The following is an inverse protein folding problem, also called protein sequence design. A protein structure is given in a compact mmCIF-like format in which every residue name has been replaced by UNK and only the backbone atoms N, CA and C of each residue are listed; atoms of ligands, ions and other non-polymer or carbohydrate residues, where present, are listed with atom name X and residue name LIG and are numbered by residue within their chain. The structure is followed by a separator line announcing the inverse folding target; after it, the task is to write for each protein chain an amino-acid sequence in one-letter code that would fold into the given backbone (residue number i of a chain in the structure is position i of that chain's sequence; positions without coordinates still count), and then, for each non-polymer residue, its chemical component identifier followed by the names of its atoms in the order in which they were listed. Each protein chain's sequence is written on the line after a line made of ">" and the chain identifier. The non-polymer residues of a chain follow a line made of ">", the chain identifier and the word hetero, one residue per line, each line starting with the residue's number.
data_IF_917928896513
#
_entry.id   IF_917928896513
#
_cell.length_a   1.000
_cell.length_b   1.000
_cell.length_c   1.000
_cell.angle_alpha   90.00
_cell.angle_beta   90.00
_cell.angle_gamma   90.00
#
_symmetry.space_group_name_H-M   'P 1'
#
loop_
_entity.id
_entity.type
_entity.pdbx_description
1 polymer ?
#
# COMPACT_ATOMS: atom_id res chain seq x y z
N UNK A 1 -39.13 -10.46 -36.94
CA UNK A 1 -38.91 -11.10 -35.48
C UNK A 1 -37.47 -11.52 -35.12
N UNK A 2 -37.34 -12.58 -35.81
CA UNK A 2 -35.73 -12.73 -35.94
C UNK A 2 -35.15 -11.69 -35.16
N UNK A 3 -34.54 -10.56 -36.52
CA UNK A 3 -34.12 -9.24 -36.38
C UNK A 3 -34.06 -8.22 -34.87
N UNK A 4 -35.11 -8.69 -33.94
CA UNK A 4 -35.36 -7.82 -33.05
C UNK A 4 -34.99 -8.83 -31.91
N UNK A 5 -35.30 -10.11 -31.94
CA UNK A 5 -34.37 -11.14 -30.89
C UNK A 5 -32.97 -10.86 -30.61
N UNK A 6 -32.59 -10.79 -31.80
CA UNK A 6 -31.22 -11.03 -32.30
C UNK A 6 -30.98 -9.52 -32.06
N UNK A 7 -31.30 -8.34 -32.12
CA UNK A 7 -31.09 -7.08 -31.65
C UNK A 7 -30.93 -7.12 -29.93
N UNK A 8 -32.00 -7.67 -29.34
CA UNK A 8 -32.81 -7.47 -28.50
C UNK A 8 -31.13 -8.57 -27.23
N UNK A 9 -31.63 -9.47 -27.37
CA UNK A 9 -30.23 -10.39 -27.24
C UNK A 9 -28.59 -9.88 -27.28
N UNK A 10 -28.42 -9.42 -28.40
CA UNK A 10 -27.38 -8.48 -28.38
C UNK A 10 -27.28 -6.92 -27.70
N UNK A 11 -28.41 -6.29 -27.67
CA UNK A 11 -28.00 -5.03 -26.25
C UNK A 11 -27.68 -5.69 -25.00
N UNK A 12 -28.71 -6.28 -24.43
CA UNK A 12 -28.68 -7.13 -23.17
C UNK A 12 -27.48 -7.50 -23.10
N UNK A 13 -26.73 -8.42 -24.06
CA UNK A 13 -25.18 -9.56 -23.78
C UNK A 13 -24.45 -7.92 -23.85
N UNK A 14 -24.34 -7.46 -24.79
CA UNK A 14 -24.02 -5.59 -24.56
C UNK A 14 -23.29 -4.69 -23.40
N UNK A 15 -25.07 -4.52 -22.64
CA UNK A 15 -24.97 -3.29 -21.65
C UNK A 15 -24.06 -4.48 -20.55
N UNK A 16 -24.46 -6.02 -19.84
CA UNK A 16 -23.74 -6.49 -19.00
C UNK A 16 -22.18 -7.35 -19.40
N UNK A 17 -21.72 -7.46 -20.51
CA UNK A 17 -20.47 -7.12 -20.95
C UNK A 17 -19.78 -5.81 -20.92
N UNK A 18 -20.40 -4.72 -20.81
CA UNK A 18 -19.82 -3.20 -21.24
C UNK A 18 -19.91 -3.07 -19.18
N UNK A 19 -20.69 -3.79 -18.47
CA UNK A 19 -20.11 -3.61 -17.00
C UNK A 19 -19.05 -4.76 -16.55
N UNK A 20 -18.94 -5.55 -17.25
CA UNK A 20 -17.80 -6.65 -16.82
C UNK A 20 -16.41 -5.43 -17.30
N UNK A 21 -16.36 -5.20 -18.73
CA UNK A 21 -14.96 -4.38 -19.15
C UNK A 21 -14.73 -3.18 -17.91
N UNK A 22 -15.99 -2.55 -17.29
CA UNK A 22 -16.04 -1.38 -16.65
C UNK A 22 -15.84 -0.93 -15.34
N UNK A 23 -15.70 -2.32 -14.67
CA UNK A 23 -16.18 -2.67 -13.21
C UNK A 23 -15.30 -3.67 -12.88
N UNK A 24 -14.69 -3.67 -12.05
CA UNK A 24 -13.50 -4.70 -11.39
C UNK A 24 -14.64 -5.51 -10.34
N UNK A 25 -15.12 -4.59 -9.57
CA UNK A 25 -16.24 -4.81 -8.73
C UNK A 25 -17.30 -6.08 -9.24
N UNK A 26 -18.24 -4.85 -10.38
CA UNK A 26 -19.20 -5.75 -10.34
C UNK A 26 -18.98 -6.26 -12.23
N UNK A 27 -18.00 -6.76 -12.32
CA UNK A 27 -17.44 -7.54 -13.73
C UNK A 27 -18.06 -8.70 -13.69
N UNK A 28 -17.56 -9.42 -12.53
CA UNK A 28 -18.05 -11.42 -12.39
C UNK A 28 -19.80 -10.44 -12.55
N UNK A 29 -19.84 -10.35 -11.43
CA UNK A 29 -21.75 -10.64 -11.54
C UNK A 29 -22.07 -10.12 -12.84
N UNK A 30 -22.06 -9.30 -14.16
CA UNK A 30 -22.18 -8.10 -15.13
C UNK A 30 -22.06 -9.50 -16.15
N UNK A 31 -21.09 -10.84 -16.07
CA UNK A 31 -20.73 -11.89 -16.95
C UNK A 31 -21.78 -12.98 -16.52
N UNK A 32 -22.34 -12.79 -14.98
CA UNK A 32 -22.93 -13.97 -14.75
C UNK A 32 -24.17 -13.85 -15.27
N UNK A 33 -25.17 -12.44 -14.93
CA UNK A 33 -26.40 -11.96 -16.09
C UNK A 33 -26.31 -12.40 -16.89
N UNK A 34 -24.68 -11.87 -17.77
CA UNK A 34 -25.17 -12.16 -19.36
C UNK A 34 -25.19 -13.33 -19.61
N UNK A 35 -24.19 -14.31 -19.23
CA UNK A 35 -24.38 -15.56 -19.39
C UNK A 35 -25.85 -16.39 -18.79
N UNK A 36 -26.07 -16.16 -18.33
CA UNK A 36 -27.44 -17.17 -17.40
C UNK A 36 -28.74 -16.40 -17.87
N UNK A 37 -28.97 -15.00 -18.43
CA UNK A 37 -29.87 -14.29 -18.94
C UNK A 37 -30.11 -14.46 -20.58
N UNK A 38 -28.40 -15.07 -21.36
CA UNK A 38 -28.57 -15.21 -22.59
C UNK A 38 -29.50 -16.23 -22.90
N UNK A 39 -29.49 -17.45 -22.46
CA UNK A 39 -29.96 -19.03 -22.69
C UNK A 39 -31.56 -18.48 -23.06
N UNK A 40 -32.15 -17.88 -22.67
CA UNK A 40 -33.93 -17.49 -22.02
C UNK A 40 -34.17 -17.30 -22.61
N UNK A 41 -33.14 -15.32 -23.65
CA UNK A 41 -33.49 -14.77 -24.73
C UNK A 41 -33.62 -15.54 -26.25
N UNK A 42 -32.94 -16.75 -26.37
CA UNK A 42 -32.44 -17.31 -27.19
C UNK A 42 -33.53 -18.73 -27.29
N UNK A 43 -34.37 -19.09 -26.24
CA UNK A 43 -35.81 -19.53 -26.58
C UNK A 43 -36.60 -19.45 -27.45
N UNK A 44 -37.00 -20.06 -28.67
CA UNK A 44 -37.67 -19.88 -29.97
C UNK A 44 -39.28 -19.53 -29.30
N UNK A 45 -40.17 -18.56 -30.19
CA UNK A 45 -41.04 -17.89 -29.72
C UNK A 45 -42.32 -19.16 -30.55
N UNK A 46 -42.17 -20.34 -30.57
CA UNK A 46 -42.95 -20.91 -31.34
C UNK A 46 -43.71 -22.23 -30.32
N UNK A 47 -43.59 -22.26 -28.77
CA UNK A 47 -44.15 -23.24 -27.86
C UNK A 47 -44.83 -22.35 -27.27
N UNK A 48 -46.16 -22.85 -26.76
CA UNK A 48 -47.66 -22.22 -26.42
C UNK A 48 -47.18 -21.44 -25.45
N UNK A 49 -47.25 -20.22 -25.70
CA UNK A 49 -46.69 -18.83 -25.56
C UNK A 49 -46.90 -18.24 -24.64
N UNK A 50 -48.01 -18.20 -23.51
CA UNK A 50 -47.64 -17.40 -22.86
C UNK A 50 -47.52 -17.84 -21.22
N UNK A 51 -47.94 -19.42 -20.87
CA UNK A 51 -47.85 -19.89 -19.53
C UNK A 51 -46.24 -19.98 -19.09
N UNK A 52 -45.27 -20.63 -19.93
CA UNK A 52 -44.12 -21.00 -20.01
C UNK A 52 -43.18 -19.77 -19.78
N UNK A 53 -43.52 -18.94 -21.25
CA UNK A 53 -42.96 -17.92 -21.19
C UNK A 53 -42.81 -16.58 -20.00
N UNK A 54 -44.01 -16.92 -19.10
CA UNK A 54 -44.25 -15.92 -17.91
C UNK A 54 -43.42 -16.76 -16.82
N UNK A 55 -43.54 -18.30 -16.89
CA UNK A 55 -42.63 -18.73 -16.03
C UNK A 55 -41.52 -18.47 -15.64
N UNK A 56 -40.95 -18.49 -17.21
CA UNK A 56 -39.16 -18.35 -16.87
C UNK A 56 -39.10 -16.63 -16.90
N UNK A 57 -39.65 -15.56 -17.46
CA UNK A 57 -39.43 -14.23 -17.31
C UNK A 57 -39.83 -14.04 -15.76
N UNK A 58 -40.03 -14.81 -14.78
CA UNK A 58 -40.31 -14.73 -13.68
C UNK A 58 -39.36 -14.93 -12.63
N UNK A 59 -38.46 -16.32 -13.33
CA UNK A 59 -37.50 -16.54 -13.28
C UNK A 59 -36.01 -15.94 -13.44
N UNK A 60 -36.08 -15.20 -14.57
CA UNK A 60 -34.95 -14.45 -14.76
C UNK A 60 -35.00 -13.12 -13.74
N UNK A 61 -36.64 -12.56 -13.95
CA UNK A 61 -36.77 -11.30 -13.46
C UNK A 61 -36.29 -11.58 -11.43
N UNK A 62 -36.87 -12.80 -10.80
CA UNK A 62 -36.44 -12.68 -9.71
C UNK A 62 -34.86 -13.13 -9.24
N UNK A 63 -34.16 -13.52 -10.29
CA UNK A 63 -32.58 -13.85 -10.09
C UNK A 63 -31.77 -12.70 -10.28
N UNK A 64 -32.51 -11.77 -11.82
CA UNK A 64 -31.36 -10.18 -11.55
C UNK A 64 -32.09 -8.98 -10.00
N UNK A 65 -33.26 -9.05 -10.21
CA UNK A 65 -33.84 -8.68 -8.89
C UNK A 65 -33.22 -9.18 -7.27
N UNK A 66 -33.12 -10.13 -7.45
CA UNK A 66 -32.17 -10.53 -6.23
C UNK A 66 -30.88 -10.01 -6.52
N UNK A 67 -29.93 -10.17 -7.45
CA UNK A 67 -29.10 -9.46 -7.49
C UNK A 67 -28.64 -8.26 -7.27
N UNK A 68 -29.89 -7.66 -7.43
CA UNK A 68 -29.90 -6.12 -7.71
C UNK A 68 -30.69 -5.29 -6.20
N UNK A 69 -31.22 -6.45 -5.55
CA UNK A 69 -31.32 -6.25 -4.16
C UNK A 69 -30.26 -6.74 -3.15
N UNK A 70 -29.14 -7.42 -3.22
CA UNK A 70 -28.27 -7.99 -3.08
C UNK A 70 -27.25 -6.37 -3.13
N UNK A 71 -26.93 -6.31 -4.40
CA UNK A 71 -26.04 -4.83 -4.30
C UNK A 71 -26.37 -4.23 -3.74
N UNK A 72 -27.62 -3.37 -4.00
CA UNK A 72 -28.23 -2.32 -3.04
C UNK A 72 -27.93 -2.65 -1.65
N UNK A 73 -28.58 -3.74 -1.26
CA UNK A 73 -28.23 -3.83 0.43
C UNK A 73 -26.75 -4.18 0.21
N UNK A 74 -25.80 -4.45 -0.37
CA UNK A 74 -24.20 -4.02 -0.14
C UNK A 74 -23.90 -2.42 -0.63
N UNK A 75 -24.23 -1.82 -1.54
CA UNK A 75 -24.13 -0.67 -1.17
C UNK A 75 -24.59 0.33 -0.31
N UNK A 76 -25.65 0.02 0.44
CA UNK A 76 -26.73 0.83 1.64
C UNK A 76 -25.66 0.15 2.80
N UNK A 77 -25.64 -1.00 3.10
CA UNK A 77 -25.08 -1.55 4.06
C UNK A 77 -23.20 -1.90 4.43
N UNK A 78 -22.16 -1.12 3.49
CA UNK A 78 -21.63 -1.31 3.22
C UNK A 78 -20.82 0.15 4.16
N UNK A 79 -20.42 -0.36 5.54
CA UNK A 79 -20.21 1.09 6.76
C UNK A 79 -19.23 1.39 6.01
N UNK A 80 -18.77 1.01 5.10
CA UNK A 80 -16.99 1.73 4.81
C UNK A 80 -17.04 1.90 2.98
N UNK A 81 -16.87 3.32 2.39
CA UNK A 81 -16.33 3.50 1.34
C UNK A 81 -15.00 2.96 0.80
N UNK A 82 -14.91 2.25 -0.36
CA UNK A 82 -13.17 1.91 -0.40
C UNK A 82 -12.12 2.98 -0.18
N UNK A 83 -12.28 4.46 -0.43
CA UNK A 83 -11.58 5.45 0.26
C UNK A 83 -11.34 5.68 1.63
N UNK A 84 -12.80 4.80 2.50
CA UNK A 84 -12.45 4.87 4.23
C UNK A 84 -11.69 4.01 4.32
N UNK A 85 -11.53 2.70 3.60
CA UNK A 85 -10.74 1.91 3.71
C UNK A 85 -9.49 2.12 3.26
N UNK A 86 -9.11 2.80 2.54
CA UNK A 86 -7.49 3.31 2.19
C UNK A 86 -7.52 4.23 3.45
N UNK A 87 -7.75 5.27 3.17
CA UNK A 87 -7.27 6.02 4.20
C UNK A 87 -6.94 5.53 5.84
N UNK A 88 -7.75 4.80 6.38
CA UNK A 88 -7.20 3.72 7.45
C UNK A 88 -6.73 2.67 7.13
N UNK A 89 -6.04 2.41 5.77
CA UNK A 89 -5.67 1.25 5.43
C UNK A 89 -3.59 2.17 5.73
N UNK A 90 -3.95 3.37 4.91
CA UNK A 90 -2.85 4.24 5.17
C UNK A 90 -2.44 4.37 6.53
N UNK A 91 -3.37 4.68 7.25
CA UNK A 91 -3.40 5.14 8.76
C UNK A 91 -2.38 4.40 9.55
N UNK A 92 -2.98 2.88 9.32
CA UNK A 92 -2.31 1.62 9.92
C UNK A 92 -0.74 1.57 9.33
N UNK A 93 -0.75 2.02 7.56
CA UNK A 93 0.90 1.54 7.24
C UNK A 93 1.84 2.93 8.05
N UNK A 94 1.29 3.72 8.30
CA UNK A 94 2.15 5.37 8.79
C UNK A 94 2.27 4.68 10.26
N UNK A 95 1.41 4.26 11.30
CA UNK A 95 1.98 3.72 12.40
C UNK A 95 2.67 2.81 12.33
N UNK A 96 2.66 1.61 11.52
CA UNK A 96 3.47 0.32 11.08
C UNK A 96 5.15 1.40 11.12
N UNK A 97 5.46 2.18 9.89
CA UNK A 97 6.75 3.05 9.53
C UNK A 97 7.27 3.93 10.90
N UNK A 98 6.74 4.36 11.64
CA UNK A 98 6.52 5.31 12.84
C UNK A 98 7.52 4.48 13.65
N UNK A 99 6.55 2.85 14.10
CA UNK A 99 7.03 2.22 15.06
C UNK A 99 8.30 1.60 15.20
N UNK A 100 8.33 0.98 13.38
CA UNK A 100 9.61 0.53 12.60
C UNK A 100 10.87 1.11 12.95
N UNK A 101 10.98 2.39 12.65
CA UNK A 101 11.76 3.65 12.98
C UNK A 101 12.22 3.78 14.53
N UNK A 102 11.19 4.00 15.17
CA UNK A 102 11.41 4.29 16.69
C UNK A 102 12.17 2.87 17.61
N UNK A 103 12.05 1.55 16.79
CA UNK A 103 12.66 0.60 17.12
C UNK A 103 13.74 0.78 16.57
N UNK A 104 14.12 0.89 15.09
CA UNK A 104 15.52 0.98 15.14
C UNK A 104 16.38 1.74 15.80
N UNK A 105 16.01 3.53 16.36
CA UNK A 105 16.71 3.91 17.05
C UNK A 105 16.70 3.81 18.49
N UNK A 106 15.99 2.66 19.14
CA UNK A 106 15.93 1.61 20.16
C UNK A 106 16.79 0.45 20.38
N UNK A 107 17.72 0.20 19.35
CA UNK A 107 18.22 -1.22 19.00
C UNK A 107 17.40 -2.28 19.24
N UNK A 108 15.73 -1.96 18.92
CA UNK A 108 15.33 -3.11 19.46
C UNK A 108 14.95 -4.08 17.06
N UNK A 109 16.25 -4.86 17.29
CA UNK A 109 15.93 -5.61 16.26
C UNK A 109 15.01 -6.29 16.26
N UNK A 110 14.33 -7.34 16.71
CA UNK A 110 13.13 -8.13 16.45
C UNK A 110 11.84 -7.30 16.65
N UNK A 111 12.03 -6.13 17.40
CA UNK A 111 10.97 -5.09 17.16
C UNK A 111 10.54 -4.54 15.93
N UNK A 112 12.18 -4.12 14.96
CA UNK A 112 12.02 -3.45 14.13
C UNK A 112 11.95 -4.55 12.38
N UNK A 113 12.60 -5.62 12.75
CA UNK A 113 12.21 -6.93 11.91
C UNK A 113 10.31 -6.93 11.84
N UNK A 114 9.37 -7.02 13.12
CA UNK A 114 8.08 -7.25 13.02
C UNK A 114 7.91 -5.96 12.46
N UNK A 115 7.98 -4.80 12.65
CA UNK A 115 7.40 -3.36 12.33
C UNK A 115 7.40 -3.52 10.86
N UNK A 116 8.53 -4.04 10.45
CA UNK A 116 9.23 -3.50 8.63
C UNK A 116 7.77 -4.75 8.03
N UNK A 117 7.74 -6.17 8.70
CA UNK A 117 7.16 -7.02 8.20
C UNK A 117 5.07 -6.56 7.90
N UNK A 118 4.89 -5.98 9.21
CA UNK A 118 3.78 -5.18 9.41
C UNK A 118 3.71 -4.09 8.54
N UNK A 119 4.64 -3.00 8.13
CA UNK A 119 4.28 -1.95 7.15
C UNK A 119 4.41 -2.68 5.73
N UNK A 120 5.45 -3.62 5.81
CA UNK A 120 4.90 -4.28 4.05
C UNK A 120 3.77 -4.91 4.02
N UNK A 121 2.78 -5.66 4.88
CA UNK A 121 1.39 -5.84 4.96
C UNK A 121 0.51 -5.07 4.59
N UNK A 122 1.08 -4.15 5.17
CA UNK A 122 -0.13 -2.62 5.34
C UNK A 122 0.03 -1.95 4.08
N UNK A 123 1.23 -1.85 3.38
CA UNK A 123 2.05 -1.15 2.04
C UNK A 123 1.16 -2.12 1.31
N UNK A 124 1.47 -2.89 1.17
CA UNK A 124 0.77 -4.39 0.02
C UNK A 124 -0.85 -4.57 -0.34
N UNK A 125 -1.84 -4.13 1.63
CA UNK A 125 -2.94 -3.69 1.75
C UNK A 125 -3.67 -2.53 0.81
N UNK A 126 -2.72 -1.33 1.03
CA UNK A 126 -2.88 0.00 0.02
C UNK A 126 -2.79 -0.25 -1.33
N UNK A 127 -2.01 -0.27 -1.68
CA UNK A 127 -1.83 -0.79 -2.81
C UNK A 127 -3.11 -2.45 -3.56
N UNK A 128 -3.79 -3.16 -2.97
CA UNK A 128 -4.75 -3.84 -3.77
C UNK A 128 -6.01 -3.26 -3.34
N UNK A 129 -6.04 -2.32 -2.34
CA UNK A 129 -7.53 -1.14 -2.45
C UNK A 129 -7.44 0.13 -2.96
N UNK A 130 -6.11 0.47 -3.51
CA UNK A 130 -5.89 1.62 -4.47
C UNK A 130 -6.85 1.32 -5.69
N UNK A 131 -6.98 0.12 -6.52
CA UNK A 131 -7.77 0.25 -7.58
C UNK A 131 -9.08 0.62 -7.30
N UNK A 132 -10.15 0.66 -6.65
CA UNK A 132 -11.20 0.29 -6.01
C UNK A 132 -11.64 2.02 -5.75
N UNK A 133 -10.18 2.65 -5.34
CA UNK A 133 -10.58 3.99 -5.24
C UNK A 133 -10.09 4.95 -6.33
N UNK A 134 -10.70 4.84 -7.53
CA UNK A 134 -10.39 4.64 -8.78
C UNK A 134 -11.89 6.08 -9.00
N UNK A 135 -11.28 7.34 -9.21
CA UNK A 135 -12.62 7.99 -9.18
C UNK A 135 -13.61 7.83 -11.12
N UNK A 136 -12.98 7.22 -11.79
CA UNK A 136 -13.37 6.39 -12.85
C UNK A 136 -14.77 5.47 -13.17
N UNK A 137 -14.23 4.79 -11.85
CA UNK A 137 -15.00 3.57 -11.34
C UNK A 137 -16.57 4.11 -10.81
N UNK A 138 -16.67 5.22 -10.39
CA UNK A 138 -17.50 6.07 -10.23
C UNK A 138 -18.75 6.25 -10.80
N UNK A 139 -20.11 5.55 -11.20
CA UNK A 139 -21.04 5.34 -11.57
C UNK A 139 -21.90 6.71 -11.81
N UNK A 140 -22.04 7.62 -10.54
CA UNK A 140 -22.73 8.32 -10.01
C UNK A 140 -22.00 9.18 -9.09
N UNK A 141 -21.25 10.39 -9.41
CA UNK A 141 -20.66 11.30 -8.22
C UNK A 141 -21.76 12.46 -7.69
N UNK A 142 -22.41 11.42 -6.15
CA UNK A 142 -23.79 12.14 -5.46
C UNK A 142 -23.00 13.22 -4.63
N UNK A 143 -22.19 14.48 -5.29
CA UNK A 143 -21.80 15.30 -5.02
C UNK A 143 -20.47 15.28 -3.58
N UNK A 144 -19.77 13.90 -3.77
CA UNK A 144 -18.75 13.88 -3.28
C UNK A 144 -17.51 14.10 -4.40
N UNK A 145 -16.28 14.67 -3.05
CA UNK A 145 -15.08 15.20 -3.96
C UNK A 145 -14.70 14.20 -4.67
N UNK A 146 -13.62 13.92 -5.37
CA UNK A 146 -13.00 12.90 -6.04
C UNK A 146 -11.81 12.16 -4.94
N UNK A 147 -11.95 11.24 -5.04
CA UNK A 147 -10.56 10.48 -4.21
C UNK A 147 -8.86 11.05 -4.97
N UNK A 148 -8.22 11.51 -4.83
CA UNK A 148 -6.65 11.75 -5.13
C UNK A 148 -6.20 10.17 -5.42
N UNK A 149 -6.63 9.74 -5.82
CA UNK A 149 -5.94 8.20 -7.13
C UNK A 149 -4.81 8.22 -7.44
N UNK A 150 -3.77 9.37 -8.04
CA UNK A 150 -3.09 10.11 -9.09
C UNK A 150 -1.88 10.27 -7.73
N UNK A 151 -2.64 10.96 -7.08
CA UNK A 151 -1.39 11.24 -5.79
C UNK A 151 -1.14 10.35 -5.21
N UNK A 152 -2.20 9.53 -4.54
CA UNK A 152 -2.18 8.42 -3.62
C UNK A 152 -0.93 6.96 -4.11
N UNK A 153 -1.86 6.84 -5.54
CA UNK A 153 -1.02 5.60 -6.38
C UNK A 153 0.84 6.31 -6.36
N UNK A 154 1.32 7.71 -6.44
CA UNK A 154 2.64 8.23 -6.51
C UNK A 154 3.33 7.38 -5.06
N UNK A 155 2.20 8.68 -3.80
CA UNK A 155 2.79 8.62 -3.06
C UNK A 155 3.48 6.79 -2.46
N UNK A 156 2.48 6.19 -2.83
CA UNK A 156 2.67 4.27 -2.12
C UNK A 156 4.16 4.00 -2.94
N UNK A 157 3.87 4.13 -4.03
CA UNK A 157 5.37 3.98 -4.53
C UNK A 157 6.78 4.65 -4.23
N UNK A 158 6.82 5.58 -3.78
CA UNK A 158 7.45 6.46 -2.72
C UNK A 158 7.70 5.31 -1.41
N UNK A 159 6.95 5.10 -0.74
CA UNK A 159 6.66 4.21 0.53
C UNK A 159 7.09 2.88 0.50
N UNK A 160 7.20 2.59 -0.99
CA UNK A 160 7.73 0.72 -1.24
C UNK A 160 8.97 1.53 -1.40
N UNK A 161 9.33 2.20 -1.97
CA UNK A 161 10.98 3.04 -1.47
C UNK A 161 11.43 2.97 -0.43
N UNK A 162 11.11 3.03 0.75
CA UNK A 162 11.59 3.83 2.12
C UNK A 162 11.18 2.40 2.91
N UNK A 163 10.25 1.40 2.37
CA UNK A 163 10.30 -0.04 3.09
C UNK A 163 11.48 -0.68 2.24
N UNK A 164 11.74 -0.82 1.06
CA UNK A 164 13.36 -1.33 0.96
C UNK A 164 14.88 -0.74 1.34
N UNK A 165 14.64 0.70 1.82
CA UNK A 165 15.84 1.39 2.39
C UNK A 165 15.50 1.11 4.34
N UNK A 166 14.23 0.94 4.56
CA UNK A 166 13.97 0.02 6.04
C UNK A 166 14.66 -1.67 5.98
N UNK A 167 14.41 -2.19 4.88
CA UNK A 167 15.03 -3.08 4.43
C UNK A 167 16.57 -2.98 4.88
N UNK A 168 17.43 -2.29 4.12
CA UNK A 168 18.59 -2.51 4.75
C UNK A 168 18.97 -1.86 5.36
N UNK A 169 18.36 -1.69 6.71
CA UNK A 169 18.89 -1.10 7.74
C UNK A 169 18.88 -2.42 8.84
N UNK A 170 17.74 -3.02 8.65
CA UNK A 170 17.19 -4.44 9.35
C UNK A 170 18.84 -5.77 8.63
N UNK A 171 18.92 -5.86 7.34
CA UNK A 171 19.88 -6.14 6.69
C UNK A 171 21.33 -6.35 7.24
N UNK A 172 21.52 -4.71 7.34
CA UNK A 172 23.10 -3.98 7.37
C UNK A 172 23.09 -4.54 9.77
N UNK A 173 21.88 -4.58 9.95
CA UNK A 173 21.69 -4.78 11.72
C UNK A 173 22.11 -6.36 12.18
N UNK A 174 21.49 -6.85 10.95
CA UNK A 174 21.32 -8.49 11.76
C UNK A 174 22.83 -9.09 11.34
N UNK A 175 23.12 -10.28 12.18
CA UNK A 175 24.32 -10.82 12.00
C UNK A 175 23.77 -11.75 10.75
N UNK A 176 25.30 -11.57 9.84
CA UNK A 176 24.99 -12.52 8.59
C UNK A 176 25.64 -13.90 9.43
N UNK A 177 24.50 -15.01 8.56
CA UNK A 177 24.74 -16.86 8.67
C UNK A 177 25.23 -16.83 7.47
N UNK A 178 26.36 -17.32 6.72
CA UNK A 178 26.47 -17.84 5.84
C UNK A 178 24.91 -19.27 5.68
N UNK A 179 24.81 -19.11 4.77
CA UNK A 179 23.60 -20.24 3.96
C UNK A 179 22.54 -19.77 4.00
N UNK A 180 21.64 -19.29 4.79
CA UNK A 180 20.59 -19.07 5.68
C UNK A 180 19.62 -18.81 3.72
N UNK A 181 19.95 -18.10 3.33
CA UNK A 181 18.95 -17.65 2.27
C UNK A 181 18.87 -19.21 1.26
N UNK A 182 19.93 -20.43 1.51
CA UNK A 182 19.59 -21.63 0.92
C UNK A 182 18.53 -22.18 1.11
N UNK A 183 18.28 -21.99 2.51
CA UNK A 183 17.64 -23.17 3.17
C UNK A 183 16.56 -23.25 3.39
N UNK A 184 15.71 -22.19 2.33
CA UNK A 184 14.77 -22.58 1.78
C UNK A 184 13.03 -22.99 2.70
N UNK A 185 13.66 -22.99 3.95
CA UNK A 185 12.47 -23.47 4.89
C UNK A 185 11.97 -22.29 5.25
N UNK A 186 11.15 -21.63 4.96
CA UNK A 186 10.36 -20.77 5.18
C UNK A 186 9.44 -21.11 6.12
N UNK A 187 9.28 -20.66 7.25
CA UNK A 187 7.86 -20.13 8.17
C UNK A 187 8.03 -21.09 9.34
N UNK A 188 9.45 -22.66 9.42
CA UNK A 188 9.57 -22.91 11.20
C UNK A 188 9.87 -22.05 11.58
N UNK A 189 9.60 -21.28 12.41
CA UNK A 189 9.79 -19.87 13.55
C UNK A 189 11.08 -21.41 14.40
N UNK A 190 12.18 -21.08 14.13
CA UNK A 190 13.42 -21.52 14.47
C UNK A 190 13.26 -20.87 16.10
N UNK A 191 12.34 -20.98 16.83
CA UNK A 191 12.83 -20.14 18.10
C UNK A 191 13.90 -20.05 19.01
N UNK A 192 15.33 -20.14 18.13
CA UNK A 192 16.51 -20.44 19.02
C UNK A 192 17.63 -19.50 17.84
N UNK A 193 17.00 -18.95 16.64
CA UNK A 193 17.74 -18.10 16.06
C UNK A 193 18.69 -16.86 17.17
N UNK A 194 19.44 -17.15 17.01
CA UNK A 194 20.24 -15.72 18.44
C UNK A 194 20.39 -14.30 17.65
N UNK A 195 19.20 -13.52 18.24
CA UNK A 195 19.25 -12.25 18.11
C UNK A 195 20.47 -11.11 18.48
N UNK A 196 21.23 -11.65 17.97
CA UNK A 196 22.93 -11.33 18.28
C UNK A 196 22.58 -10.01 17.23
N UNK A 197 22.77 -8.53 17.67
CA UNK A 197 23.32 -7.93 16.46
C UNK A 197 24.79 -7.48 16.53
N UNK A 198 25.05 -7.13 15.96
CA UNK A 198 26.51 -6.84 15.19
C UNK A 198 27.68 -5.95 15.92
N UNK A 199 26.74 -5.59 17.01
CA UNK A 199 27.08 -4.00 17.45
C UNK A 199 26.88 -3.21 16.71
N UNK A 200 26.02 -3.01 15.16
CA UNK A 200 26.08 -2.08 14.54
C UNK A 200 25.28 -0.58 15.02
N UNK A 201 24.14 -1.57 15.46
CA UNK A 201 23.14 -0.75 15.77
C UNK A 201 23.63 0.40 17.35
N UNK A 202 24.18 -0.66 17.98
CA UNK A 202 24.82 0.08 19.08
C UNK A 202 26.00 0.82 19.31
N UNK A 203 26.91 0.28 17.76
CA UNK A 203 28.17 1.72 17.29
C UNK A 203 27.07 2.69 16.54
N UNK A 204 26.24 3.02 15.95
CA UNK A 204 25.38 3.57 15.68
C UNK A 204 24.65 4.77 16.69
N UNK A 205 24.33 3.86 17.65
CA UNK A 205 23.58 5.15 18.60
C UNK A 205 24.47 5.31 19.55
N UNK A 206 25.79 4.81 19.81
CA UNK A 206 26.16 5.22 20.63
C UNK A 206 26.99 6.61 20.00
N UNK A 207 26.52 7.28 18.97
CA UNK A 207 27.40 8.62 17.91
C UNK A 207 26.53 10.08 18.39
N UNK A 208 27.21 10.51 19.05
CA UNK A 208 26.23 12.04 19.57
C UNK A 208 25.36 12.18 18.49
N UNK A 209 26.17 12.03 16.46
CA UNK A 209 25.14 13.17 15.63
C UNK A 209 23.80 12.18 15.56
N UNK A 210 24.38 10.90 15.89
CA UNK A 210 22.77 10.15 15.96
C UNK A 210 21.49 10.58 16.66
N UNK A 211 21.59 11.44 17.77
CA UNK A 211 20.13 12.27 18.25
C UNK A 211 19.67 13.17 17.03
N UNK A 212 20.45 13.38 16.46
CA UNK A 212 19.78 14.76 15.53
C UNK A 212 19.63 14.72 14.28
N UNK A 213 20.07 13.21 13.74
CA UNK A 213 19.53 12.39 12.86
C UNK A 213 18.35 11.57 13.46
N UNK A 214 17.73 11.09 14.79
CA UNK A 214 16.69 10.36 14.91
C UNK A 214 16.08 11.50 14.75
N UNK A 215 15.87 12.97 15.48
CA UNK A 215 14.92 13.72 15.64
C UNK A 215 14.35 14.69 14.18
N UNK A 216 15.13 15.05 13.55
CA UNK A 216 15.40 15.36 12.13
C UNK A 216 14.42 13.91 11.55
N UNK A 217 14.78 12.97 11.06
CA UNK A 217 14.16 12.00 10.56
C UNK A 217 12.97 11.34 10.98
N UNK A 218 12.62 11.38 12.45
CA UNK A 218 11.40 11.13 12.92
C UNK A 218 10.24 12.11 12.54
N UNK A 219 10.77 13.21 12.85
CA UNK A 219 10.07 14.24 13.00
C UNK A 219 9.63 14.44 10.86
N UNK A 220 10.60 14.19 10.08
CA UNK A 220 10.13 14.58 8.81
C UNK A 220 9.25 12.88 8.44
N UNK A 221 9.66 11.85 9.09
CA UNK A 221 8.61 11.04 8.74
C UNK A 221 6.75 11.08 9.41
N UNK A 222 7.03 11.66 10.57
CA UNK A 222 5.60 12.08 11.14
C UNK A 222 4.90 13.11 10.47
N UNK A 223 6.07 14.02 10.04
CA UNK A 223 5.12 15.01 9.36
C UNK A 223 4.37 14.95 8.05
N UNK A 224 5.40 14.02 7.37
CA UNK A 224 5.15 13.79 5.98
C UNK A 224 4.21 12.85 5.98
N UNK A 225 3.51 11.67 6.79
CA UNK A 225 2.61 10.77 6.60
C UNK A 225 1.52 11.53 6.67
N UNK A 226 1.71 12.19 7.73
CA UNK A 226 0.23 13.22 8.38
C UNK A 226 0.03 14.20 7.35
N UNK A 227 1.05 14.60 6.35
CA UNK A 227 0.52 15.74 5.22
C UNK A 227 -0.08 14.53 4.39
N UNK A 228 0.15 13.57 4.26
CA UNK A 228 -0.28 12.82 3.00
C UNK A 228 -1.64 12.24 3.40
N UNK A 229 -1.75 11.66 4.67
CA UNK A 229 -3.19 11.59 5.25
C UNK A 229 -4.15 12.45 5.40
N UNK A 230 -3.79 13.83 5.93
CA UNK A 230 -4.52 14.76 5.72
C UNK A 230 -5.10 15.02 4.29
N UNK A 231 -4.16 15.62 3.28
CA UNK A 231 -4.45 15.32 1.87
C UNK A 231 -5.66 14.14 0.91
N UNK A 232 -5.19 13.28 1.40
CA UNK A 232 -6.49 11.58 1.14
C UNK A 232 -8.01 11.85 1.60
N UNK A 233 -7.97 12.56 2.88
CA UNK A 233 -8.91 12.78 3.73
C UNK A 233 -10.20 13.56 3.48
N UNK A 234 -9.46 15.00 2.56
CA UNK A 234 -9.90 15.85 2.56
C UNK A 234 -9.99 16.79 3.70
N UNK A 235 -9.59 16.43 4.76
CA UNK A 235 -9.81 17.48 5.90
C UNK A 235 -8.79 18.78 5.02
N UNK A 236 -9.29 20.02 6.41
CA UNK A 236 -8.85 21.25 5.83
C UNK A 236 -7.93 21.45 6.82
N UNK A 237 -6.17 21.07 5.25
CA UNK A 237 -5.27 21.66 5.80
C UNK A 237 -4.93 22.96 6.10
N UNK A 238 -5.19 23.46 7.35
CA UNK A 238 -4.93 24.99 7.87
C UNK A 238 -3.15 25.20 8.01
N UNK A 239 -2.67 24.24 8.01
CA UNK A 239 -0.83 24.32 9.30
C UNK A 239 0.12 23.49 7.64
N UNK A 240 0.04 23.62 6.36
CA UNK A 240 0.65 22.81 5.32
C UNK A 240 2.27 24.02 5.21
N UNK A 241 2.01 24.98 5.61
CA UNK A 241 2.92 26.25 5.59
C UNK A 241 4.15 25.50 6.81
N UNK A 242 4.00 25.49 7.61
CA UNK A 242 4.92 24.33 8.80
C UNK A 242 5.33 23.77 8.08
N UNK A 243 5.19 22.58 7.55
CA UNK A 243 5.82 21.17 6.88
C UNK A 243 6.64 21.37 5.64
N UNK A 244 6.77 22.41 5.12
CA UNK A 244 7.76 23.21 3.58
C UNK A 244 9.01 22.74 4.62
N UNK A 245 8.91 23.34 5.55
CA UNK A 245 10.42 23.91 6.52
C UNK A 245 11.64 22.72 6.89
N UNK A 246 11.07 21.17 6.47
CA UNK A 246 11.82 21.19 7.47
C UNK A 246 12.57 19.42 6.77
N UNK A 247 13.13 19.22 5.41
CA UNK A 247 13.43 18.25 4.79
C UNK A 247 14.87 18.28 4.06
N UNK A 248 15.98 18.64 4.99
CA UNK A 248 17.05 18.48 4.90
C UNK A 248 17.75 17.93 5.93
N UNK A 249 18.32 16.27 6.18
CA UNK A 249 19.28 15.78 7.46
C UNK A 249 20.55 16.44 7.14
N UNK A 250 20.48 17.65 8.00
CA UNK A 250 21.98 18.46 8.01
C UNK A 250 22.98 17.44 9.02
N UNK A 251 22.60 16.73 9.68
CA UNK A 251 23.76 15.88 10.88
C UNK A 251 24.27 14.96 10.19
N UNK A 252 23.56 14.10 8.74
CA UNK A 252 24.18 13.22 8.19
C UNK A 252 26.03 13.34 8.04
N UNK A 253 26.24 14.82 7.49
CA UNK A 253 27.94 14.34 7.24
C UNK A 253 28.25 14.15 8.44
N UNK A 254 28.42 14.99 9.24
CA UNK A 254 28.75 14.87 11.10
C UNK A 254 28.87 13.39 11.06
N UNK A 255 27.45 12.82 11.19
CA UNK A 255 27.55 10.97 11.65
C UNK A 255 28.77 10.45 10.62
N UNK A 256 28.80 10.75 9.38
CA UNK A 256 29.77 10.10 8.73
C UNK A 256 31.56 10.41 9.51
N UNK A 257 31.74 11.44 9.70
CA UNK A 257 32.91 11.89 9.95
C UNK A 257 33.01 11.50 11.37
N UNK A 258 31.77 11.35 12.21
CA UNK A 258 32.38 10.86 13.43
C UNK A 258 32.74 8.99 13.40
N UNK A 259 31.91 8.65 12.25
CA UNK A 259 32.23 6.89 12.16
C UNK A 259 33.60 6.65 11.36
N UNK A 260 34.26 7.69 10.38
CA UNK A 260 35.11 7.93 9.98
C UNK A 260 36.58 7.37 10.54
N UNK A 261 35.77 7.86 11.78
CA UNK A 261 37.35 8.58 13.24
C UNK A 261 37.37 6.62 14.21
N UNK A 262 36.31 5.77 13.62
CA UNK A 262 36.65 4.59 14.03
C UNK A 262 38.09 3.57 13.53
N UNK A 263 38.61 3.15 14.83
CA UNK A 263 39.25 1.80 14.34
C UNK A 263 38.88 0.72 13.95
N UNK A 264 38.75 0.72 12.94
CA UNK A 264 38.28 -0.56 12.54
C UNK A 264 39.63 -1.70 12.32
N UNK A 265 39.50 -3.18 12.62
CA UNK A 265 40.59 -3.97 12.57
C UNK A 265 40.63 -4.23 10.82
N UNK A 266 41.95 -4.45 10.63
CA UNK A 266 41.45 -5.37 9.04
C UNK A 266 40.95 -5.83 9.17
N UNK A 267 39.94 -5.53 7.82
CA UNK A 267 38.69 -6.86 7.49
C UNK A 267 39.48 -8.34 7.04
N UNK A 268 38.77 -9.27 7.64
CA UNK A 268 39.60 -10.49 7.19
C UNK A 268 38.89 -10.52 5.77
N UNK A 269 40.03 -11.28 4.55
CA UNK A 269 39.53 -10.88 3.22
C UNK A 269 38.72 -11.63 2.53
N UNK A 270 37.36 -12.81 3.66
CA UNK A 270 36.31 -13.95 3.40
C UNK A 270 35.51 -13.25 4.16
N UNK A 271 35.20 -12.29 4.72
CA UNK A 271 34.07 -12.03 5.35
C UNK A 271 33.54 -10.73 5.02
N UNK A 272 33.32 -10.29 3.59
CA UNK A 272 33.35 -8.97 3.23
C UNK A 272 31.74 -8.40 4.31
N UNK A 273 31.02 -9.70 4.48
CA UNK A 273 29.56 -9.36 4.40
C UNK A 273 29.32 -9.16 6.27
N UNK A 274 30.24 -9.45 6.72
CA UNK A 274 30.43 -9.07 8.37
C UNK A 274 31.47 -7.35 8.93
N UNK A 275 31.79 -6.92 7.50
CA UNK A 275 32.37 -5.98 7.79
C UNK A 275 31.63 -4.89 8.09
N UNK A 276 32.02 -4.75 9.54
CA UNK A 276 31.17 -3.36 10.41
C UNK A 276 31.31 -2.04 9.78
N UNK A 277 32.45 -2.04 9.16
CA UNK A 277 32.61 -0.31 8.21
C UNK A 277 31.25 -0.74 7.40
N UNK A 278 31.60 -1.71 6.52
CA UNK A 278 30.81 -1.73 5.15
C UNK A 278 29.00 -1.48 5.29
N UNK A 279 28.99 -2.61 7.05
CA UNK A 279 27.28 -2.22 7.30
C UNK A 279 27.09 -1.12 7.93
N UNK A 280 27.88 -0.27 8.59
CA UNK A 280 27.79 1.03 9.36
C UNK A 280 27.41 1.79 7.86
N UNK A 281 28.11 1.95 6.63
CA UNK A 281 28.06 2.84 5.67
C UNK A 281 26.70 2.42 4.85
N UNK A 282 26.73 1.34 5.06
CA UNK A 282 25.00 0.80 4.42
C UNK A 282 24.10 1.45 5.39
N UNK A 283 24.20 1.42 6.14
CA UNK A 283 22.70 1.79 7.68
C UNK A 283 22.81 3.83 7.04
N UNK A 284 24.15 4.23 7.43
CA UNK A 284 24.09 5.28 7.06
C UNK A 284 22.98 5.86 5.39
N UNK A 285 24.17 5.23 4.68
CA UNK A 285 22.74 5.67 3.50
C UNK A 285 21.65 5.15 3.08
N UNK A 286 21.60 4.47 4.17
CA UNK A 286 19.72 3.63 3.89
C UNK A 286 19.11 4.64 4.54
N UNK A 287 19.89 5.42 5.95
CA UNK A 287 19.23 6.72 6.52
C UNK A 287 18.65 8.20 5.28
N UNK A 288 20.03 8.40 4.56
CA UNK A 288 20.06 9.72 4.03
C UNK A 288 19.08 8.98 2.77
N UNK A 289 18.39 7.87 2.14
CA UNK A 289 18.01 7.75 0.90
C UNK A 289 16.17 7.44 1.69
N UNK A 290 16.19 6.99 2.54
CA UNK A 290 15.00 7.40 3.49
C UNK A 290 14.76 8.50 3.50
N UNK A 291 15.34 9.72 3.92
CA UNK A 291 14.82 10.96 4.06
C UNK A 291 14.57 11.65 2.79
N UNK A 292 15.00 11.27 1.57
CA UNK A 292 15.10 11.07 0.25
C UNK A 292 14.11 10.83 -0.38
N UNK A 293 13.24 9.41 0.24
CA UNK A 293 12.14 9.35 0.01
C UNK A 293 10.52 9.92 0.91
N UNK A 294 11.23 10.40 1.85
CA UNK A 294 9.76 11.10 2.31
C UNK A 294 10.08 12.32 1.66
N UNK A 295 11.12 13.37 1.03
CA UNK A 295 11.50 14.55 0.22
C UNK A 295 10.09 14.36 -0.79
N UNK A 296 10.21 13.47 -1.57
CA UNK A 296 9.37 12.98 -2.87
C UNK A 296 7.88 12.61 -2.31
N UNK A 297 7.80 12.26 -1.28
CA UNK A 297 6.38 12.10 -1.06
C UNK A 297 5.98 13.37 -0.29
N UNK A 298 6.62 14.33 0.66
CA UNK A 298 6.10 15.58 0.55
C UNK A 298 5.71 16.35 -0.62
N UNK A 299 6.63 16.05 -1.95
CA UNK A 299 7.01 17.01 -3.10
C UNK A 299 5.82 16.90 -3.63
N UNK A 300 5.23 16.19 -3.63
CA UNK A 300 3.73 15.37 -4.56
C UNK A 300 2.62 16.45 -3.99
N UNK A 301 2.79 15.48 -2.55
CA UNK A 301 1.85 16.06 -2.03
C UNK A 301 1.48 17.38 -1.49
N UNK A 302 2.77 18.54 -1.41
CA UNK A 302 2.42 19.76 -2.04
C UNK A 302 2.28 20.59 -3.31
N UNK A 303 2.21 19.34 -4.05
CA UNK A 303 1.88 19.81 -5.58
C UNK A 303 0.34 20.33 -5.92
N UNK A 304 -0.13 18.75 -5.04
CA UNK A 304 -1.81 18.75 -4.97
C UNK A 304 -2.90 20.08 -4.13
N UNK A 305 -1.35 20.87 -3.56
CA UNK A 305 -2.85 21.63 -2.42
C UNK A 305 -2.60 23.15 -3.52
N UNK A 306 -4.08 23.35 -3.69
CA UNK A 306 -4.04 24.81 -4.59
C UNK A 306 -4.14 25.56 -4.30
N UNK A 307 -3.04 26.42 -4.62
CA UNK A 307 -2.88 27.92 -4.36
C UNK A 307 -3.83 28.96 -4.41
#
# INVERSE_FOLDING_TARGET
>A
RFIIQALTTWLYVYIFTYVYYVSDMWGYVGCLIAGFGVYQLLVPCSADPVSTFQSRYQEIGSVVFAIFVQGLIHSMFSRHTPTQLQIKAVDNLSKAFLASYEAFFQCDLPAMQAGGRDAAMHLATCKALLPECDPKLKAVSCGEKDFKYDLCAQVLRSLEHLEGEFNLLIVAAKDWVPNEAVRGEADEVMEGQSNATTGVLETLMSRQAMRPVKEELMQALGNTLELFQTLISEDDCKDIEYMRASMELEAAPDLYKQLSGLNYGRPERDELTNDLRARLTIAVRALENSEYHLYKVTERCLKEVPV
#
